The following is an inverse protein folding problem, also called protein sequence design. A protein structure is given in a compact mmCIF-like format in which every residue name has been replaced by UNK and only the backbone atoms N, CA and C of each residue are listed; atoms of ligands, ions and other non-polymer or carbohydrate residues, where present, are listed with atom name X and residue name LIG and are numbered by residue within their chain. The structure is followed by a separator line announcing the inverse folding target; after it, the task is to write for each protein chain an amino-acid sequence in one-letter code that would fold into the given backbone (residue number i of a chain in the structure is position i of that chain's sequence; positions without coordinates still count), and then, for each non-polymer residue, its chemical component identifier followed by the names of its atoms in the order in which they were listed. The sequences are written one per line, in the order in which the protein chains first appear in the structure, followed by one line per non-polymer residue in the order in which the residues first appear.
data_IF_761457107626
#
_entry.id   IF_761457107626
#
_cell.length_a   1.000
_cell.length_b   1.000
_cell.length_c   1.000
_cell.angle_alpha   90.00
_cell.angle_beta   90.00
_cell.angle_gamma   90.00
#
_symmetry.space_group_name_H-M   'P 1'
#
loop_
_entity.id
_entity.type
_entity.pdbx_description
1 polymer ?
#
# COMPACT_ATOMS: atom_id res chain seq x y z
N UNK A 1 2.52 -16.44 5.90
CA UNK A 1 1.05 -15.31 6.43
C UNK A 1 0.09 -16.01 7.28
N UNK A 2 -0.54 -16.20 8.19
CA UNK A 2 -1.78 -16.37 9.13
C UNK A 2 -2.97 -16.05 8.38
N UNK A 3 -2.63 -14.83 8.03
CA UNK A 3 -4.04 -14.41 6.90
C UNK A 3 -4.00 -13.33 6.63
N UNK A 4 -4.77 -13.06 5.71
CA UNK A 4 -5.06 -11.92 4.46
C UNK A 4 -4.78 -10.58 5.16
N UNK A 5 -5.15 -9.84 6.17
CA UNK A 5 -4.47 -9.12 7.30
C UNK A 5 -3.33 -8.99 7.26
N UNK A 6 -2.55 -10.63 7.45
CA UNK A 6 -1.55 -10.08 7.85
C UNK A 6 -0.40 -9.76 6.43
N UNK A 7 -0.90 -10.36 5.66
CA UNK A 7 -0.18 -10.60 4.15
C UNK A 7 -0.05 -8.89 3.53
N UNK A 8 -0.63 -8.19 3.65
CA UNK A 8 -0.75 -6.54 3.63
C UNK A 8 0.53 -6.04 3.62
N UNK A 9 0.88 -6.21 5.64
CA UNK A 9 2.14 -5.69 6.11
C UNK A 9 2.97 -6.07 5.06
N UNK A 10 3.31 -7.07 4.18
CA UNK A 10 4.36 -7.36 3.67
C UNK A 10 4.37 -6.26 1.84
N UNK A 11 3.39 -5.76 1.40
CA UNK A 11 3.57 -5.49 0.24
C UNK A 11 4.65 -4.89 0.28
N UNK A 12 4.89 -4.80 -1.42
CA UNK A 12 6.69 -3.63 -1.10
C UNK A 12 6.63 -2.18 -0.77
N UNK A 13 5.14 -1.33 -0.81
CA UNK A 13 5.07 0.27 -0.93
C UNK A 13 3.72 0.12 0.08
N UNK A 14 4.07 0.87 1.24
CA UNK A 14 3.48 1.25 2.43
C UNK A 14 1.42 1.48 2.10
N UNK A 15 1.64 2.52 1.01
CA UNK A 15 0.47 2.93 -0.01
C UNK A 15 -0.68 1.93 -0.55
N UNK A 16 0.17 0.96 -0.57
CA UNK A 16 -0.59 -0.64 -1.30
C UNK A 16 -1.22 -1.75 0.00
N UNK A 17 -0.88 -1.17 1.13
CA UNK A 17 -1.21 -2.10 2.10
C UNK A 17 -2.30 -1.83 2.55
N UNK A 18 -3.70 -1.53 2.32
CA UNK A 18 -4.91 -1.02 2.48
C UNK A 18 -5.97 -2.07 2.08
N UNK A 19 -6.74 -2.34 3.25
CA UNK A 19 -7.63 -3.83 3.22
C UNK A 19 -9.15 -2.77 3.21
N UNK A 20 -10.03 -2.80 2.69
CA UNK A 20 -11.39 -2.44 3.16
C UNK A 20 -12.50 -3.67 2.78
N UNK A 21 -13.21 -3.70 3.71
CA UNK A 21 -14.22 -4.95 3.67
C UNK A 21 -16.11 -4.22 4.12
N UNK A 22 -16.77 -4.79 3.27
CA UNK A 22 -18.23 -4.43 4.00
C UNK A 22 -18.49 -5.13 4.80
N UNK A 23 -19.02 -4.57 6.29
CA UNK A 23 -19.17 -6.02 7.15
C UNK A 23 -20.73 -6.14 7.38
N UNK A 24 -21.39 -7.18 7.46
CA UNK A 24 -22.94 -7.28 7.21
C UNK A 24 -24.10 -6.61 8.70
N UNK A 25 -22.69 -6.11 9.48
CA UNK A 25 -23.09 -4.67 10.19
C UNK A 25 -23.45 -3.52 9.52
N UNK A 26 -23.21 -3.26 7.80
CA UNK A 26 -23.35 -1.96 7.15
C UNK A 26 -22.38 -1.34 7.48
N UNK A 27 -20.90 -1.55 8.19
CA UNK A 27 -19.92 -0.50 8.66
C UNK A 27 -19.03 -1.58 7.87
N UNK A 28 -18.01 -0.37 7.59
CA UNK A 28 -16.68 -0.70 6.69
C UNK A 28 -15.51 -1.32 7.91
N UNK A 29 -15.02 -2.22 7.81
CA UNK A 29 -13.86 -2.72 7.97
C UNK A 29 -12.82 -2.45 7.52
N UNK A 30 -11.40 -1.50 8.14
CA UNK A 30 -10.25 -1.46 8.02
C UNK A 30 -9.32 -1.93 8.38
N UNK A 31 -8.25 -2.40 6.93
CA UNK A 31 -7.18 -3.02 7.66
C UNK A 31 -5.82 -2.15 6.93
N UNK A 32 -5.27 -1.36 7.77
CA UNK A 32 -3.90 -0.03 7.07
C UNK A 32 -2.96 -0.17 8.27
N UNK A 33 -2.11 -1.17 8.24
CA UNK A 33 -0.95 -1.24 9.22
C UNK A 33 0.10 -0.18 9.39
N UNK A 34 -0.12 0.73 8.29
CA UNK A 34 0.80 2.20 8.42
C UNK A 34 0.20 3.34 8.22
N UNK A 35 -1.35 3.15 8.32
CA UNK A 35 -2.37 4.18 8.58
C UNK A 35 -2.74 4.46 6.92
N UNK A 36 -3.08 5.87 6.53
CA UNK A 36 -3.95 6.15 5.44
C UNK A 36 -3.07 7.07 4.44
N UNK A 37 -2.20 7.53 5.31
CA UNK A 37 -1.43 9.07 5.18
C UNK A 37 -0.69 8.97 3.42
N UNK A 38 -0.42 8.13 3.15
CA UNK A 38 0.04 7.40 1.94
C UNK A 38 -0.64 7.45 0.72
N UNK A 39 -1.86 6.80 0.98
CA UNK A 39 -3.08 6.63 0.25
C UNK A 39 -3.22 8.15 -0.08
N UNK A 40 -3.93 8.91 0.89
CA UNK A 40 -4.57 10.36 1.16
C UNK A 40 -3.02 11.06 0.25
N UNK A 41 -2.25 11.02 0.85
CA UNK A 41 -1.09 12.07 0.20
C UNK A 41 -0.58 11.76 -1.16
N UNK A 42 -1.15 11.23 -1.98
CA UNK A 42 -0.58 10.62 -3.15
C UNK A 42 1.24 9.94 -3.23
N UNK A 43 1.37 9.84 -2.14
CA UNK A 43 2.34 9.02 -1.96
C UNK A 43 2.79 7.54 -2.36
N UNK A 44 3.90 6.93 -2.93
CA UNK A 44 4.41 5.57 -3.07
C UNK A 44 5.49 5.46 -2.14
N UNK A 45 5.50 4.91 -0.52
CA UNK A 45 6.23 5.25 0.19
C UNK A 45 6.79 3.87 0.32
N UNK A 46 8.55 2.87 0.42
CA UNK A 46 8.46 1.77 0.57
C UNK A 46 8.54 1.00 1.48
N UNK A 47 8.21 -0.62 1.66
CA UNK A 47 7.94 -1.38 2.93
C UNK A 47 8.89 -1.82 2.71
N UNK A 48 9.99 -1.12 4.03
CA UNK A 48 11.36 -2.01 3.62
C UNK A 48 11.49 -3.59 5.18
N UNK A 49 10.29 -4.02 5.27
CA UNK A 49 10.04 -5.47 5.78
C UNK A 49 10.27 -6.54 5.02
N UNK A 50 10.61 -6.31 3.84
CA UNK A 50 11.58 -7.05 2.80
C UNK A 50 12.04 -6.46 1.70
N UNK A 51 12.86 -7.51 1.09
CA UNK A 51 14.05 -7.11 0.26
C UNK A 51 13.43 -6.82 -1.23
N UNK A 52 12.22 -5.85 -1.31
CA UNK A 52 11.35 -5.73 -2.15
C UNK A 52 11.37 -4.84 -2.96
N UNK A 53 12.34 -3.80 -3.17
CA UNK A 53 12.94 -2.68 -3.81
C UNK A 53 12.64 -2.85 -5.29
N UNK A 54 13.02 -3.49 -6.28
CA UNK A 54 13.14 -4.04 -8.19
C UNK A 54 11.49 -3.78 -8.12
N UNK A 55 10.24 -4.48 -6.46
CA UNK A 55 9.11 -4.41 -6.96
C UNK A 55 8.47 -3.06 -7.20
N UNK A 56 8.74 -2.66 -5.63
CA UNK A 56 8.40 -0.97 -5.40
C UNK A 56 8.60 -0.37 -6.72
N UNK A 57 10.17 0.09 -7.08
CA UNK A 57 10.66 1.27 -8.19
C UNK A 57 9.16 0.53 -9.48
N UNK A 58 9.25 -0.95 -9.61
CA UNK A 58 8.29 -1.04 -11.19
C UNK A 58 7.13 -0.87 -10.90
N UNK A 59 6.54 -1.26 -9.68
CA UNK A 59 4.93 -0.44 -9.17
C UNK A 59 5.12 0.78 -9.37
N UNK A 60 5.46 1.49 -8.84
CA UNK A 60 5.99 3.01 -8.94
C UNK A 60 5.85 3.59 -9.95
N UNK A 61 6.37 3.23 -10.98
CA UNK A 61 6.98 3.53 -12.00
C UNK A 61 5.35 3.82 -12.86
N UNK A 62 4.56 2.24 -12.68
CA UNK A 62 3.76 2.29 -13.38
C UNK A 62 2.31 2.59 -12.86
N UNK A 63 2.47 3.11 -11.48
CA UNK A 63 1.44 3.92 -10.90
C UNK A 63 1.66 5.87 -11.44
N UNK A 64 2.62 5.83 -11.90
CA UNK A 64 2.89 7.55 -12.48
C UNK A 64 2.52 7.30 -14.09
N UNK A 65 2.74 6.21 -14.36
CA UNK A 65 2.33 6.62 -15.75
C UNK A 65 0.94 7.06 -16.15
N UNK A 66 -0.27 6.07 -15.01
CA UNK A 66 -1.51 6.24 -14.95
C UNK A 66 -1.94 8.11 -13.76
N UNK A 67 -0.67 8.25 -13.05
CA UNK A 67 -1.50 9.39 -12.01
C UNK A 67 -0.32 10.15 -12.16
N UNK A 68 0.08 10.79 -12.78
CA UNK A 68 1.73 11.66 -12.77
C UNK A 68 1.41 12.82 -11.82
N UNK A 69 0.44 12.94 -10.75
CA UNK A 69 0.57 13.85 -9.42
C UNK A 69 1.18 13.14 -8.27
N UNK A 70 1.13 11.36 -8.42
CA UNK A 70 1.55 10.34 -7.29
C UNK A 70 3.03 10.89 -6.80
N UNK A 71 3.77 11.03 -6.25
CA UNK A 71 5.00 10.97 -5.59
C UNK A 71 5.56 9.45 -5.32
N UNK A 72 6.55 9.31 -5.95
CA UNK A 72 6.94 7.75 -5.74
C UNK A 72 8.43 8.25 -4.72
N UNK A 73 8.42 7.90 -3.91
CA UNK A 73 9.35 8.09 -2.79
C UNK A 73 10.89 7.02 -3.12
N UNK A 74 11.85 7.14 -2.98
CA UNK A 74 13.18 6.46 -3.36
C UNK A 74 13.20 5.06 -2.05
N UNK A 75 13.73 3.69 -2.59
CA UNK A 75 13.48 2.84 -1.77
C UNK A 75 14.49 3.50 -0.21
#
# INVERSE_FOLDING_TARGET
YASSSESVSYFASKTHAVGVRYGSDGALELVAPFGLDDVFSFRITPNRALDNQRTHEVKGRRAKEYWPEIEVVPW
#
